data_IF_154829664675
#
_entry.id   IF_154829664675
#
_cell.length_a   1.000
_cell.length_b   1.000
_cell.length_c   1.000
_cell.angle_alpha   90.00
_cell.angle_beta   90.00
_cell.angle_gamma   90.00
#
_symmetry.space_group_name_H-M   'P 1'
#
loop_
_entity.id
_entity.type
_entity.pdbx_description
1 polymer ?
#
# COMPACT_ATOMS: atom_id res chain seq x y z
N UNK A 1 46.68 -12.52 -5.54
CA UNK A 1 45.86 -13.04 -5.31
C UNK A 1 45.05 -13.66 -4.29
N UNK A 2 44.22 -12.39 -3.50
CA UNK A 2 43.95 -13.06 -2.44
C UNK A 2 42.48 -12.68 -2.76
N UNK A 3 41.57 -13.69 -2.28
CA UNK A 3 40.29 -14.46 -2.70
C UNK A 3 39.25 -13.40 -1.89
N UNK A 4 38.04 -13.51 -2.63
CA UNK A 4 36.57 -13.68 -1.60
C UNK A 4 36.53 -12.55 -0.68
N UNK A 5 36.00 -11.61 -0.71
CA UNK A 5 35.10 -11.08 0.55
C UNK A 5 34.03 -10.58 -0.04
N UNK A 6 33.12 -11.32 0.11
CA UNK A 6 31.26 -11.19 -0.02
C UNK A 6 31.43 -9.22 0.45
N UNK A 7 30.59 -8.89 -0.35
CA UNK A 7 30.21 -7.31 0.08
C UNK A 7 28.90 -7.60 -0.47
N UNK A 8 28.10 -8.58 -0.94
CA UNK A 8 26.83 -8.19 -1.00
C UNK A 8 26.06 -7.59 -0.17
N UNK A 9 26.52 -6.39 -0.21
CA UNK A 9 25.33 -5.15 0.54
C UNK A 9 24.25 -5.75 0.09
N UNK A 10 23.31 -6.51 1.48
CA UNK A 10 22.02 -6.28 1.00
C UNK A 10 21.77 -5.22 0.47
N UNK A 11 21.08 -5.26 -0.40
CA UNK A 11 20.11 -3.51 -0.91
C UNK A 11 19.01 -3.51 0.18
N UNK A 12 19.81 -2.93 1.28
CA UNK A 12 18.52 -1.93 1.89
C UNK A 12 18.30 -1.07 0.94
N UNK A 13 17.97 -1.71 -0.70
CA UNK A 13 17.02 -0.59 -1.14
C UNK A 13 16.23 0.14 -0.41
N UNK A 14 16.28 1.24 -0.12
CA UNK A 14 15.18 2.37 0.67
C UNK A 14 14.11 1.99 -0.61
N UNK A 15 12.81 2.60 0.26
CA UNK A 15 11.51 1.91 -0.76
C UNK A 15 11.75 3.01 -1.61
N UNK A 16 11.39 2.73 -3.00
CA UNK A 16 11.93 3.78 -4.11
C UNK A 16 9.73 3.91 -4.72
N UNK A 17 8.83 4.08 -4.05
CA UNK A 17 7.47 4.64 -4.19
C UNK A 17 6.99 6.31 -4.82
N UNK A 18 5.88 5.76 -5.66
CA UNK A 18 5.68 7.11 -6.15
C UNK A 18 4.18 7.10 -6.21
N UNK A 19 3.64 8.09 -6.35
CA UNK A 19 2.47 8.45 -6.72
C UNK A 19 1.71 9.12 -5.28
N UNK A 20 0.41 8.27 -5.13
CA UNK A 20 -0.39 8.50 -4.17
C UNK A 20 -2.20 8.36 -4.83
N UNK A 21 -2.83 8.19 -4.52
CA UNK A 21 -4.32 8.22 -4.62
C UNK A 21 -5.00 8.48 -6.08
N UNK A 22 -3.62 7.66 -6.88
CA UNK A 22 -4.03 7.20 -8.45
C UNK A 22 -4.86 5.79 -8.53
N UNK A 23 -6.29 6.27 -9.54
CA UNK A 23 -7.57 5.36 -9.46
C UNK A 23 -7.13 5.08 -10.61
N UNK A 24 -6.66 5.43 -11.60
CA UNK A 24 -6.65 4.76 -13.47
C UNK A 24 -4.96 5.48 -13.89
N UNK A 25 -4.66 4.71 -14.71
CA UNK A 25 -2.88 4.65 -15.51
C UNK A 25 -4.13 4.27 -16.80
N UNK A 26 -3.56 5.89 -18.11
CA UNK A 26 -3.91 5.50 -19.11
C UNK A 26 -2.91 5.06 -19.82
N UNK A 27 -2.95 3.94 -21.12
CA UNK A 27 -2.18 3.60 -21.82
C UNK A 27 -1.77 3.93 -23.03
N UNK A 28 -2.77 4.34 -23.43
CA UNK A 28 -3.02 4.72 -25.39
C UNK A 28 -4.52 5.15 -24.79
N UNK A 29 -5.04 5.69 -26.20
CA UNK A 29 -6.28 6.55 -26.30
C UNK A 29 -7.06 5.42 -26.11
N UNK A 30 -8.13 5.49 -25.30
CA UNK A 30 -9.01 4.92 -25.30
C UNK A 30 -8.89 3.64 -24.04
N UNK A 31 -7.72 3.11 -23.72
CA UNK A 31 -7.21 2.32 -23.34
C UNK A 31 -6.65 2.61 -22.08
N UNK A 32 -6.90 1.87 -20.68
CA UNK A 32 -6.82 2.02 -19.21
C UNK A 32 -6.29 0.79 -18.53
N UNK A 33 -5.67 1.15 -17.24
CA UNK A 33 -5.60 0.17 -16.27
C UNK A 33 -6.68 0.86 -14.69
N UNK A 34 -7.24 0.23 -14.25
CA UNK A 34 -7.73 0.53 -12.80
C UNK A 34 -6.69 -0.31 -11.97
N UNK A 35 -6.86 0.93 -10.71
CA UNK A 35 -5.57 0.62 -9.96
C UNK A 35 -6.58 -0.37 -8.72
N UNK A 36 -6.04 -1.78 -8.66
CA UNK A 36 -6.33 -2.24 -7.71
C UNK A 36 -5.54 -3.47 -7.43
N UNK A 37 -4.41 -2.92 -6.46
CA UNK A 37 -3.33 -4.15 -6.39
C UNK A 37 -3.21 -5.07 -7.39
N UNK A 38 -2.89 -4.48 -8.13
CA UNK A 38 -2.00 -5.27 -9.53
C UNK A 38 -1.17 -4.62 -10.19
N UNK A 39 -0.32 -6.03 -10.50
CA UNK A 39 0.59 -5.33 -11.56
C UNK A 39 0.89 -5.12 -13.23
N UNK A 40 1.37 -4.05 -13.72
CA UNK A 40 1.64 -3.80 -15.20
C UNK A 40 3.23 -3.67 -15.70
N UNK A 41 3.46 -4.56 -16.52
CA UNK A 41 5.03 -4.19 -16.90
C UNK A 41 5.98 -4.01 -15.94
N UNK A 42 5.79 -4.88 -14.85
CA UNK A 42 6.59 -5.01 -13.75
C UNK A 42 6.68 -3.66 -13.07
N UNK A 43 5.42 -2.88 -12.97
CA UNK A 43 5.11 -2.03 -12.11
C UNK A 43 4.00 -2.60 -11.55
N UNK A 44 4.32 -2.25 -10.06
CA UNK A 44 2.87 -2.80 -8.97
C UNK A 44 2.14 -1.37 -8.44
N UNK A 45 0.96 -1.41 -8.62
CA UNK A 45 0.16 -0.42 -8.33
C UNK A 45 -0.63 -0.76 -6.88
N UNK A 46 -0.45 -0.45 -5.54
CA UNK A 46 -1.27 -0.11 -4.44
C UNK A 46 -2.19 0.12 -4.82
N UNK A 47 -3.29 -0.71 -3.76
CA UNK A 47 -4.63 -0.36 -3.76
C UNK A 47 -4.82 1.68 -3.20
N UNK A 48 -3.96 2.21 -2.50
CA UNK A 48 -3.80 3.86 -2.03
C UNK A 48 -3.75 4.49 -3.24
N UNK A 49 -3.18 4.03 -4.54
CA UNK A 49 -2.86 4.41 -5.56
C UNK A 49 -1.26 4.84 -5.70
N UNK A 50 -0.46 4.36 -5.13
CA UNK A 50 1.14 4.18 -4.97
C UNK A 50 1.23 2.78 -6.11
N UNK A 51 2.82 3.47 -6.40
CA UNK A 51 3.70 2.27 -7.14
C UNK A 51 4.88 2.29 -7.49
N UNK A 52 5.55 1.25 -7.58
CA UNK A 52 6.90 0.67 -7.04
C UNK A 52 7.31 -0.10 -8.36
N UNK A 53 8.56 -0.63 -8.75
CA UNK A 53 9.11 -1.62 -9.20
C UNK A 53 8.36 -3.20 -8.80
N UNK A 54 8.09 -3.87 -9.57
CA UNK A 54 7.43 -5.13 -8.99
C UNK A 54 7.92 -5.91 -8.09
N UNK A 55 9.73 -5.82 -8.56
CA UNK A 55 10.53 -6.39 -7.13
C UNK A 55 10.95 -5.85 -5.56
N UNK A 56 9.80 -4.73 -5.46
CA UNK A 56 9.73 -4.00 -4.33
C UNK A 56 8.18 -3.94 -3.66
N UNK A 57 7.61 -5.29 -4.35
CA UNK A 57 6.52 -5.76 -3.64
C UNK A 57 6.56 -6.33 -2.24
N UNK A 58 5.64 -6.25 -1.61
CA UNK A 58 5.64 -6.71 -0.17
C UNK A 58 3.96 -7.06 0.19
N UNK A 59 3.99 -7.58 0.78
CA UNK A 59 2.81 -8.45 1.46
C UNK A 59 1.82 -7.66 2.67
N UNK A 60 0.80 -7.51 3.01
CA UNK A 60 0.66 -6.61 4.08
C UNK A 60 0.03 -7.54 4.86
N UNK A 61 0.73 -7.51 6.32
CA UNK A 61 0.07 -8.83 6.85
C UNK A 61 -0.12 -8.28 8.19
N UNK A 62 -1.01 -8.70 9.55
CA UNK A 62 -1.66 -8.49 10.78
C UNK A 62 -0.32 -8.25 11.52
N UNK A 63 -0.04 -7.10 12.68
CA UNK A 63 1.17 -7.36 13.26
C UNK A 63 1.58 -8.29 13.93
N UNK A 64 0.57 -9.51 14.19
CA UNK A 64 0.94 -11.08 14.37
C UNK A 64 1.44 -12.11 13.31
N UNK A 65 1.95 -11.18 11.95
CA UNK A 65 2.74 -12.16 11.22
C UNK A 65 1.59 -12.63 10.21
N UNK A 66 0.00 -12.87 10.32
CA UNK A 66 -0.90 -13.43 10.00
C UNK A 66 -1.38 -12.68 8.69
N UNK A 67 -1.49 -13.55 7.22
CA UNK A 67 -1.98 -12.45 6.34
C UNK A 67 -3.04 -11.92 6.15
N UNK A 68 -3.10 -11.03 5.62
CA UNK A 68 -3.95 -10.20 5.34
C UNK A 68 -5.72 -11.02 4.61
N UNK A 69 -7.00 -10.31 5.04
CA UNK A 69 -7.93 -11.46 3.77
C UNK A 69 -8.16 -11.04 2.09
N UNK A 70 -7.59 -9.33 2.05
CA UNK A 70 -7.83 -9.10 0.38
C UNK A 70 -7.17 -7.70 0.45
N UNK A 71 -6.85 -7.14 -1.02
CA UNK A 71 -5.74 -8.05 -1.57
C UNK A 71 -4.29 -7.81 -0.88
N UNK A 72 -3.34 -8.11 -0.79
CA UNK A 72 -2.57 -8.33 -0.02
C UNK A 72 -1.49 -7.63 -0.31
N UNK A 73 -0.88 -6.50 -1.53
CA UNK A 73 0.35 -6.14 -2.23
C UNK A 73 0.39 -4.87 -2.06
N UNK A 74 1.91 -4.18 -1.51
CA UNK A 74 1.73 -2.92 -1.47
C UNK A 74 3.29 -2.57 -1.97
N UNK A 75 3.46 -1.59 -2.24
CA UNK A 75 5.36 -1.11 -2.32
C UNK A 75 5.72 -0.90 -0.66
N UNK A 76 6.79 -1.22 -0.91
CA UNK A 76 7.79 -1.78 0.40
C UNK A 76 7.19 -0.10 1.40
N UNK A 77 7.36 -0.30 2.72
CA UNK A 77 7.14 1.31 3.12
C UNK A 77 6.47 2.49 3.13
N UNK A 78 5.12 1.98 2.30
CA UNK A 78 3.83 2.73 1.74
C UNK A 78 3.08 2.87 3.09
N UNK A 79 2.72 3.82 3.81
CA UNK A 79 1.86 4.01 5.49
C UNK A 79 1.10 2.87 5.54
N UNK A 80 1.01 2.06 6.84
CA UNK A 80 0.55 0.90 7.12
C UNK A 80 -1.02 1.58 7.93
N UNK A 81 -2.53 1.00 8.02
CA UNK A 81 -3.53 1.29 8.93
C UNK A 81 -3.10 0.45 10.19
N UNK A 82 -2.97 1.50 11.64
CA UNK A 82 -2.87 0.17 12.43
C UNK A 82 -3.06 -1.06 12.42
N UNK A 83 -2.22 -1.71 13.14
CA UNK A 83 -2.61 -2.94 13.31
C UNK A 83 -1.98 -4.08 12.03
N UNK A 84 -1.38 -3.36 10.89
CA UNK A 84 -0.92 -4.03 10.09
C UNK A 84 0.43 -3.76 10.21
N UNK A 85 1.04 -4.51 9.50
CA UNK A 85 2.95 -4.46 9.09
C UNK A 85 2.66 -5.15 7.73
N UNK A 86 4.24 -4.71 6.79
CA UNK A 86 4.71 -5.65 5.97
C UNK A 86 5.50 -6.93 6.08
N UNK A 87 5.48 -7.68 5.12
CA UNK A 87 6.79 -8.76 4.88
C UNK A 87 7.04 -8.69 3.73
N UNK A 88 8.49 -9.40 3.23
CA UNK A 88 8.87 -9.58 1.87
C UNK A 88 7.80 -10.98 1.21
N UNK A 89 7.47 -10.76 -0.06
CA UNK A 89 7.16 -12.34 -0.74
C UNK A 89 7.70 -12.99 -0.42
N UNK A 90 7.21 -14.43 -0.22
CA UNK A 90 7.97 -15.79 0.01
C UNK A 90 7.35 -16.09 -2.20
N UNK A 91 8.36 -17.53 -2.07
CA UNK A 91 8.73 -17.87 -3.12
C UNK A 91 7.13 -18.06 -4.13
N UNK A 92 7.17 -17.77 -5.15
CA UNK A 92 5.66 -18.02 -5.95
C UNK A 92 4.05 -16.77 -5.26
N UNK A 93 4.78 -16.48 -4.46
CA UNK A 93 4.06 -15.15 -4.37
C UNK A 93 4.32 -14.04 -5.51
N UNK A 94 2.81 -13.46 -5.63
CA UNK A 94 2.60 -12.48 -6.74
C UNK A 94 1.66 -11.43 -6.95
N UNK A 95 1.92 -10.08 -6.88
CA UNK A 95 0.43 -9.52 -7.00
C UNK A 95 -0.03 -10.54 -8.75
N UNK A 96 -1.38 -9.73 -9.03
CA UNK A 96 -2.34 -10.11 -9.72
C UNK A 96 -1.79 -9.22 -11.47
N UNK A 97 -2.16 -9.40 -12.59
CA UNK A 97 -1.57 -8.88 -13.48
C UNK A 97 -3.11 -7.70 -13.93
N UNK A 98 -2.53 -6.44 -13.64
CA UNK A 98 -3.69 -5.56 -13.87
C UNK A 98 -4.70 -6.15 -15.43
N UNK A 99 -5.72 -5.33 -14.89
CA UNK A 99 -6.88 -6.00 -16.04
C UNK A 99 -7.06 -4.73 -17.10
N UNK A 100 -6.24 -4.59 -18.58
CA UNK A 100 -6.76 -3.58 -19.49
C UNK A 100 -8.54 -3.05 -19.94
N UNK A 101 -8.93 -2.14 -19.63
CA UNK A 101 -10.06 -1.84 -19.65
C UNK A 101 -10.19 -0.70 -21.08
N UNK A 102 -11.16 -1.03 -22.14
CA UNK A 102 -11.43 0.19 -22.91
C UNK A 102 -12.95 0.57 -22.89
N UNK A 103 -13.41 0.57 -21.84
CA UNK A 103 -15.17 0.78 -21.57
C UNK A 103 -15.09 1.45 -20.11
N UNK A 104 -16.02 2.76 -20.30
CA UNK A 104 -16.17 3.47 -18.80
C UNK A 104 -14.65 3.62 -17.83
N UNK A 105 -15.24 4.55 -17.24
CA UNK A 105 -13.73 5.29 -15.94
C UNK A 105 -13.59 3.86 -15.01
N UNK A 106 -12.58 3.95 -14.28
CA UNK A 106 -12.33 2.79 -13.11
C UNK A 106 -13.44 3.24 -12.14
N UNK A 107 -13.91 2.05 -11.29
CA UNK A 107 -14.66 2.15 -10.57
C UNK A 107 -13.60 1.90 -9.28
N UNK A 108 -14.19 3.30 -8.36
CA UNK A 108 -13.53 3.70 -7.04
C UNK A 108 -13.83 2.99 -6.25
N UNK A 109 -12.92 2.45 -5.47
CA UNK A 109 -13.45 1.61 -4.00
C UNK A 109 -13.43 2.72 -3.24
N UNK A 110 -14.78 1.76 -2.47
CA UNK A 110 -15.53 2.54 -1.41
C UNK A 110 -14.52 3.48 -0.40
N UNK A 111 -13.50 2.92 0.11
CA UNK A 111 -12.44 3.78 1.03
C UNK A 111 -12.09 5.11 0.33
N UNK A 112 -11.98 4.80 -0.97
CA UNK A 112 -11.19 5.88 -1.75
C UNK A 112 -12.42 6.92 -2.21
N UNK A 113 -13.80 6.99 -2.18
CA UNK A 113 -14.69 7.89 -2.72
C UNK A 113 -14.63 9.60 -1.17
N UNK A 114 -14.66 10.60 -2.30
CA UNK A 114 -14.30 11.24 -1.61
C UNK A 114 -13.03 11.90 -1.80
N UNK A 115 -11.93 11.10 -2.07
CA UNK A 115 -10.46 11.66 -2.55
C UNK A 115 -10.42 12.07 -3.82
N UNK A 116 -9.88 13.14 -4.28
CA UNK A 116 -9.54 13.25 -5.87
C UNK A 116 -9.35 12.72 -6.48
N UNK A 117 -9.63 12.15 -7.24
CA UNK A 117 -9.15 10.93 -8.61
C UNK A 117 -8.02 11.71 -9.13
N UNK A 118 -7.02 10.84 -9.17
CA UNK A 118 -5.68 10.76 -10.12
C UNK A 118 -6.01 10.43 -11.18
N UNK A 119 -5.85 10.54 -12.33
CA UNK A 119 -5.72 10.02 -13.51
C UNK A 119 -4.53 10.11 -13.54
N UNK A 120 -3.41 9.36 -14.52
CA UNK A 120 -2.48 10.05 -15.34
C UNK A 120 -1.78 8.98 -16.51
N UNK A 121 -0.96 9.22 -17.16
CA UNK A 121 -0.44 8.52 -18.71
C UNK A 121 0.87 7.17 -18.10
N UNK A 122 0.73 6.45 -18.54
CA UNK A 122 1.49 5.39 -18.28
C UNK A 122 3.14 6.55 -18.76
N UNK A 123 3.47 7.40 -19.29
CA UNK A 123 4.29 8.10 -19.72
C UNK A 123 4.91 8.61 -18.43
N UNK A 124 3.87 9.07 -17.44
CA UNK A 124 4.35 9.52 -16.33
C UNK A 124 4.52 8.32 -15.01
N UNK A 125 4.04 7.33 -14.75
CA UNK A 125 4.66 6.71 -14.17
C UNK A 125 6.36 6.13 -14.69
N UNK A 126 6.60 6.38 -15.84
CA UNK A 126 7.86 5.68 -16.11
C UNK A 126 8.66 7.06 -15.37
N UNK A 127 8.24 8.45 -16.01
CA UNK A 127 9.51 9.34 -15.15
C UNK A 127 9.16 9.56 -13.83
N UNK A 128 7.93 9.20 -13.32
CA UNK A 128 7.82 9.44 -11.52
C UNK A 128 9.07 8.09 -11.46
N UNK A 129 8.86 7.25 -11.63
CA UNK A 129 9.71 5.81 -11.00
C UNK A 129 11.00 6.03 -11.57
N UNK A 130 11.59 6.72 -12.65
CA UNK A 130 13.06 7.23 -12.87
C UNK A 130 13.39 8.44 -11.79
N UNK A 131 12.40 9.04 -11.40
CA UNK A 131 13.45 9.85 -10.24
C UNK A 131 13.06 9.73 -9.04
N UNK A 132 12.12 8.49 -8.76
CA UNK A 132 12.78 7.92 -7.49
C UNK A 132 14.02 7.24 -7.29
N UNK A 133 14.03 6.54 -8.49
CA UNK A 133 15.37 5.89 -8.25
C UNK A 133 16.65 6.79 -8.34
N UNK A 134 16.60 8.10 -9.16
CA UNK A 134 17.77 8.78 -8.64
C UNK A 134 17.59 9.32 -7.88
N UNK A 135 16.97 9.92 -7.09
CA UNK A 135 17.29 10.08 -5.28
C UNK A 135 17.43 9.23 -4.43
N UNK A 136 17.36 7.86 -4.57
CA UNK A 136 17.22 7.09 -3.69
C UNK A 136 19.36 6.46 -3.79
N UNK A 137 19.69 6.92 -5.13
CA UNK A 137 21.09 7.07 -5.36
C UNK A 137 21.85 7.76 -4.82
N UNK A 138 21.38 9.21 -4.74
CA UNK A 138 21.90 10.33 -3.77
C UNK A 138 21.77 10.25 -2.34
N UNK A 139 20.75 9.31 -1.72
CA UNK A 139 20.37 9.59 -0.49
C UNK A 139 21.20 8.38 0.63
N UNK A 140 22.04 9.23 1.15
CA UNK A 140 22.28 7.94 2.55
C UNK A 140 21.52 7.59 3.63
N UNK A 141 22.07 6.64 4.29
CA UNK A 141 20.62 6.55 4.99
C UNK A 141 20.44 7.11 5.94
N UNK A 142 19.28 8.01 6.05
CA UNK A 142 18.87 8.88 6.98
C UNK A 142 18.63 7.99 8.48
N UNK A 143 19.32 8.69 9.16
CA UNK A 143 18.87 7.97 10.36
C UNK A 143 17.45 7.85 10.77
N UNK A 144 16.75 7.10 11.36
CA UNK A 144 15.36 7.74 11.90
C UNK A 144 15.11 8.76 13.02
N UNK A 145 14.03 9.62 12.68
CA UNK A 145 13.76 10.80 13.39
C UNK A 145 12.74 10.17 14.27
N UNK A 146 12.80 10.51 15.51
CA UNK A 146 12.32 9.78 16.65
C UNK A 146 10.49 10.75 15.80
N UNK A 147 9.98 9.70 16.58
CA UNK A 147 8.40 10.02 15.60
C UNK A 147 7.50 10.95 16.63
N UNK A 148 7.61 12.29 16.31
CA UNK A 148 6.50 13.24 16.89
C UNK A 148 5.31 12.53 17.56
N UNK A 149 5.03 13.21 18.93
CA UNK A 149 4.11 12.67 19.58
C UNK A 149 2.54 12.97 18.80
N UNK A 150 2.02 11.69 18.34
CA UNK A 150 0.78 11.87 17.16
C UNK A 150 0.00 12.15 18.23
N UNK A 151 -1.15 13.17 18.04
CA UNK A 151 -2.43 13.33 18.72
C UNK A 151 -3.14 12.18 18.35
N UNK A 152 -4.00 12.43 19.27
CA UNK A 152 -5.05 11.08 19.79
C UNK A 152 -5.72 10.55 18.78
N UNK A 153 -5.57 9.76 18.20
CA UNK A 153 -6.03 8.89 16.57
C UNK A 153 -7.42 8.04 17.58
N UNK A 154 -8.89 8.53 17.45
CA UNK A 154 -10.16 7.70 17.53
C UNK A 154 -10.03 7.04 16.32
N UNK A 155 -10.40 7.84 15.44
CA UNK A 155 -10.35 6.89 14.51
C UNK A 155 -9.78 5.36 14.42
N UNK A 156 -8.48 5.25 14.40
CA UNK A 156 -7.94 4.48 14.60
C UNK A 156 -8.12 3.56 15.28
N UNK A 157 -8.96 3.68 16.93
CA UNK A 157 -9.11 2.61 18.00
C UNK A 157 -10.24 2.25 17.75
N UNK A 158 -11.18 3.58 16.78
CA UNK A 158 -12.85 2.51 15.57
C UNK A 158 -12.53 1.34 15.00
N UNK A 159 -11.18 1.53 14.28
CA UNK A 159 -11.03 0.91 13.10
C UNK A 159 -10.35 -0.50 13.62
N UNK A 160 -9.78 -0.36 14.91
CA UNK A 160 -9.51 -1.95 15.55
C UNK A 160 -10.49 -2.51 16.53
N UNK A 161 -11.25 -1.92 16.61
CA UNK A 161 -12.24 -2.52 17.69
C UNK A 161 -13.54 -3.21 16.79
N UNK A 162 -13.60 -2.55 15.09
CA UNK A 162 -14.29 -2.89 14.13
C UNK A 162 -13.54 -4.04 13.56
N UNK A 163 -12.66 -4.16 12.94
CA UNK A 163 -11.54 -5.34 12.35
C UNK A 163 -11.88 -6.04 13.74
N UNK A 164 -11.62 -6.57 15.05
CA UNK A 164 -11.98 -7.44 15.72
C UNK A 164 -13.16 -7.94 15.79
N UNK A 165 -14.04 -6.99 15.60
CA UNK A 165 -15.06 -7.91 15.94
C UNK A 165 -15.77 -8.27 14.69
N UNK A 166 -14.99 -8.04 13.36
CA UNK A 166 -15.05 -9.35 12.27
C UNK A 166 -14.70 -10.28 12.21
N UNK A 167 -13.43 -10.32 13.12
CA UNK A 167 -12.60 -11.82 13.44
C UNK A 167 -13.99 -13.07 14.08
N UNK A 168 -14.97 -12.42 15.12
CA UNK A 168 -16.02 -13.06 15.69
C UNK A 168 -16.56 -14.22 14.51
N UNK A 169 -17.03 -15.03 14.93
CA UNK A 169 -17.79 -16.25 15.19
C UNK A 169 -19.72 -15.40 14.13
N UNK A 170 -19.43 -15.52 13.15
CA UNK A 170 -20.84 -14.47 12.90
C UNK A 170 -20.96 -13.60 12.33
N UNK A 171 -20.15 -12.30 11.98
CA UNK A 171 -20.09 -10.93 12.70
C UNK A 171 -20.85 -10.73 11.47
N UNK A 172 -21.76 -9.83 12.19
CA UNK A 172 -22.45 -8.61 11.09
C UNK A 172 -21.54 -7.24 11.13
N UNK A 173 -22.15 -7.10 9.95
CA UNK A 173 -21.60 -5.08 9.53
C UNK A 173 -21.88 -4.13 10.46
N UNK A 174 -23.29 -4.27 10.78
CA UNK A 174 -24.10 -3.87 12.03
C UNK A 174 -23.58 -3.73 13.27
N UNK A 175 -22.57 -4.88 13.55
CA UNK A 175 -22.81 -5.62 15.00
C UNK A 175 -21.36 -4.66 14.93
N UNK A 176 -20.48 -4.92 14.09
CA UNK A 176 -19.22 -4.49 14.07
C UNK A 176 -18.69 -2.97 13.82
N UNK A 177 -19.56 -2.01 13.40
CA UNK A 177 -19.79 -0.94 13.31
C UNK A 177 -20.24 -0.32 14.61
N UNK A 178 -21.12 -0.93 15.03
CA UNK A 178 -20.98 -0.57 16.44
C UNK A 178 -19.95 -0.66 17.56
N UNK A 179 -19.09 -1.76 17.90
CA UNK A 179 -18.11 -1.77 18.45
C UNK A 179 -17.14 -0.71 18.19
N UNK A 180 -17.02 -0.72 16.77
CA UNK A 180 -16.21 0.51 16.03
C UNK A 180 -16.89 2.13 16.80
N UNK A 181 -17.67 2.48 16.18
CA UNK A 181 -18.11 3.74 17.35
C UNK A 181 -18.06 3.82 18.43
N UNK A 182 -18.50 2.88 19.06
CA UNK A 182 -17.88 3.00 21.02
C UNK A 182 -16.39 3.11 21.01
N UNK A 183 -15.73 2.31 20.39
CA UNK A 183 -14.24 2.65 20.64
C UNK A 183 -13.58 4.20 20.34
N UNK A 184 -14.31 4.61 19.19
CA UNK A 184 -14.23 5.96 19.06
C UNK A 184 -14.93 6.82 20.16
N UNK A 185 -16.00 6.57 20.88
CA UNK A 185 -16.71 7.85 21.25
C UNK A 185 -16.15 7.40 23.10
N UNK A 186 -15.04 6.32 22.89
CA UNK A 186 -14.81 5.82 24.68
C UNK A 186 -13.30 6.97 24.90
N UNK A 187 -12.51 6.49 23.22
CA UNK A 187 -11.26 7.53 23.16
C UNK A 187 -11.65 8.77 23.11
N UNK A 188 -12.36 9.68 22.47
CA UNK A 188 -12.66 10.78 22.84
C UNK A 188 -13.18 11.38 24.14
N UNK A 189 -13.26 10.65 24.99
CA UNK A 189 -13.93 11.26 26.48
C UNK A 189 -12.25 11.03 27.26
N UNK A 190 -11.51 10.17 26.77
CA UNK A 190 -9.98 10.33 27.65
C UNK A 190 -9.48 11.59 27.34
#
# INVERSE_FOLDING_TARGET
MLTLSLLLGAAAGVNAFAGGGVTQVNLTDGVHLCIDSCHYKGVLFSEAGHYCPIEEAVHIVLEDGTDSFSPPYQCAGEELPDGFTERQLHDGEKPLECVTSSRGGCLVPGNLRGRKEKIIEWSEVVEELKKAKAQDAQSSPEKPSPAPKEPVDCAGEGSKAFQKCQRKKNPTFSKCSKEGLKAVEACRQK
#
